data_IF_683270549347
#
_entry.id   IF_683270549347
#
_cell.length_a   1.000
_cell.length_b   1.000
_cell.length_c   1.000
_cell.angle_alpha   90.00
_cell.angle_beta   90.00
_cell.angle_gamma   90.00
#
_symmetry.space_group_name_H-M   'P 1'
#
loop_
_entity.id
_entity.type
_entity.pdbx_description
1 polymer ?
#
# COMPACT_ATOMS: atom_id res chain seq x y z
N UNK A 1 -17.80 -11.13 17.99
CA UNK A 1 -16.79 -11.02 16.63
C UNK A 1 -15.35 -10.29 16.98
N UNK A 2 -14.62 -10.58 16.93
CA UNK A 2 -13.07 -9.70 17.41
C UNK A 2 -13.28 -8.15 17.02
N UNK A 3 -13.02 -7.08 17.07
CA UNK A 3 -13.17 -5.97 17.18
C UNK A 3 -11.88 -5.17 16.05
N UNK A 4 -12.48 -4.88 15.02
CA UNK A 4 -11.28 -4.51 13.92
C UNK A 4 -10.30 -3.70 14.96
N UNK A 5 -9.08 -3.64 14.93
CA UNK A 5 -8.04 -2.74 15.46
C UNK A 5 -7.17 -2.04 14.42
N UNK A 6 -6.98 -2.47 13.29
CA UNK A 6 -6.33 -1.77 12.15
C UNK A 6 -7.29 -1.47 11.05
N UNK A 7 -7.10 -0.34 10.48
CA UNK A 7 -8.27 0.32 9.14
C UNK A 7 -7.70 -1.05 8.08
N UNK A 8 -6.73 -1.76 7.89
CA UNK A 8 -6.93 -3.18 7.10
C UNK A 8 -7.62 -4.01 7.11
N UNK A 9 -8.15 -4.52 8.32
CA UNK A 9 -8.93 -5.53 8.86
C UNK A 9 -10.48 -5.02 8.28
N UNK A 10 -10.53 -4.03 8.53
CA UNK A 10 -12.49 -3.76 7.63
C UNK A 10 -12.33 -4.33 6.05
N UNK A 11 -10.98 -3.88 5.27
CA UNK A 11 -11.06 -4.42 4.04
C UNK A 11 -10.68 -6.06 4.15
N UNK A 12 -10.11 -6.42 4.83
CA UNK A 12 -9.89 -7.71 5.02
C UNK A 12 -11.10 -9.19 5.09
N UNK A 13 -12.25 -7.94 5.30
CA UNK A 13 -13.58 -9.16 5.89
C UNK A 13 -14.01 -8.95 4.00
N UNK A 14 -13.92 -8.78 3.22
CA UNK A 14 -14.57 -8.40 1.67
C UNK A 14 -13.40 -8.47 0.76
N UNK A 15 -12.06 -8.42 1.01
CA UNK A 15 -10.93 -8.82 0.10
C UNK A 15 -10.11 -9.40 0.48
N UNK A 16 -9.36 -10.14 -0.48
CA UNK A 16 -8.19 -11.62 -0.32
C UNK A 16 -7.00 -10.47 -0.08
N UNK A 17 -6.21 -10.51 0.73
CA UNK A 17 -4.78 -9.99 0.61
C UNK A 17 -3.85 -11.11 -0.41
N UNK A 18 -3.39 -10.30 -0.98
CA UNK A 18 -2.74 -11.16 -2.71
C UNK A 18 -1.54 -10.82 -2.49
N UNK A 19 -0.78 -9.66 -1.72
CA UNK A 19 0.51 -9.67 -1.92
C UNK A 19 0.57 -8.38 -0.76
N UNK A 20 1.79 -8.64 -0.21
CA UNK A 20 2.23 -7.74 0.93
C UNK A 20 3.58 -6.96 0.54
N UNK A 21 3.86 -5.47 0.42
CA UNK A 21 5.20 -5.33 0.03
C UNK A 21 5.68 -4.01 1.33
N UNK A 22 6.60 -3.96 1.95
CA UNK A 22 7.19 -3.51 3.27
C UNK A 22 8.86 -3.58 2.90
N UNK A 23 9.35 -2.48 3.96
CA UNK A 23 11.09 -2.03 3.98
C UNK A 23 10.98 -2.00 5.72
N UNK A 24 12.20 -2.27 5.84
CA UNK A 24 12.76 -1.93 7.11
C UNK A 24 13.27 -0.87 7.38
N UNK A 25 13.05 0.27 6.48
CA UNK A 25 13.92 1.73 6.37
C UNK A 25 13.86 2.33 7.52
N UNK A 26 14.50 2.90 8.25
CA UNK A 26 14.83 3.51 9.73
C UNK A 26 14.10 4.92 9.20
N UNK A 27 13.57 5.48 8.46
CA UNK A 27 12.61 6.77 8.34
C UNK A 27 10.98 6.49 7.59
N UNK A 28 9.82 6.78 8.21
CA UNK A 28 8.41 6.74 7.82
C UNK A 28 8.64 6.58 6.40
N UNK A 29 8.44 5.90 5.46
CA UNK A 29 8.84 5.88 4.05
C UNK A 29 6.81 5.93 3.34
N UNK A 30 5.45 6.20 4.85
CA UNK A 30 4.35 5.28 4.07
C UNK A 30 3.67 6.38 3.31
N UNK A 31 4.04 8.29 3.80
CA UNK A 31 3.41 9.20 3.13
C UNK A 31 4.01 9.21 1.34
N UNK A 32 5.61 8.95 1.06
CA UNK A 32 5.47 8.63 -0.04
C UNK A 32 5.63 7.76 -1.33
N UNK A 33 5.29 6.10 -0.50
CA UNK A 33 4.40 5.50 -1.15
C UNK A 33 2.94 5.74 -1.73
N UNK A 34 2.14 6.49 -0.17
CA UNK A 34 0.99 6.72 -0.92
C UNK A 34 1.08 8.02 -1.68
N UNK A 35 1.74 9.11 -2.51
CA UNK A 35 2.13 10.44 -3.05
C UNK A 35 2.10 9.30 -4.34
N UNK A 36 3.43 8.55 -4.39
CA UNK A 36 3.58 7.99 -5.54
C UNK A 36 2.61 7.29 -6.05
N UNK A 37 1.91 6.16 -5.14
CA UNK A 37 1.20 5.24 -5.42
C UNK A 37 -0.63 5.81 -6.34
N UNK A 38 -0.64 7.12 -5.81
CA UNK A 38 -2.15 7.83 -6.01
C UNK A 38 -1.40 8.63 -7.53
N UNK A 39 -0.22 8.89 -7.53
CA UNK A 39 0.15 9.19 -9.03
C UNK A 39 0.18 8.04 -10.03
N UNK A 40 -0.15 7.20 -9.80
CA UNK A 40 0.61 5.94 -10.50
C UNK A 40 -0.94 5.71 -11.82
N UNK A 41 -0.32 5.54 -12.97
CA UNK A 41 -1.81 5.52 -14.32
C UNK A 41 -3.38 4.54 -13.73
N UNK A 42 -4.43 4.79 -13.87
CA UNK A 42 -5.48 3.95 -13.19
C UNK A 42 -5.53 4.15 -12.00
N UNK A 43 -5.07 4.43 -10.68
CA UNK A 43 -5.07 4.29 -9.28
C UNK A 43 -5.91 5.86 -8.77
N UNK A 44 -6.90 5.02 -8.50
CA UNK A 44 -8.49 5.71 -7.64
C UNK A 44 -8.08 5.83 -6.35
N UNK A 45 -8.96 7.08 -5.86
CA UNK A 45 -8.25 7.35 -4.08
C UNK A 45 -9.73 7.30 -3.57
N UNK A 46 -10.91 6.68 -3.57
CA UNK A 46 -12.22 6.82 -3.70
C UNK A 46 -12.42 6.89 -1.97
N UNK A 47 -12.10 6.59 -1.05
CA UNK A 47 -12.20 6.81 0.51
C UNK A 47 -11.28 7.82 1.33
N UNK A 48 -11.79 9.21 1.28
CA UNK A 48 -10.85 10.24 1.72
C UNK A 48 -10.75 9.60 3.61
N UNK A 49 -9.57 9.98 3.91
CA UNK A 49 -8.57 9.37 4.83
C UNK A 49 -9.22 8.26 5.92
N UNK A 50 -8.69 7.11 5.12
CA UNK A 50 -9.02 5.56 4.58
C UNK A 50 -7.54 5.44 5.20
N UNK A 51 -7.38 5.31 6.72
CA UNK A 51 -5.80 4.71 7.19
C UNK A 51 -5.09 5.78 7.07
N UNK A 52 -5.63 6.99 6.60
CA UNK A 52 -4.75 8.61 7.19
C UNK A 52 -5.41 9.11 8.18
N UNK A 53 -6.03 9.12 9.28
CA UNK A 53 -6.39 9.73 10.02
C UNK A 53 -5.37 10.71 11.03
N UNK A 54 -4.15 10.12 11.14
CA UNK A 54 -3.03 11.08 12.02
C UNK A 54 -2.68 11.12 10.87
N UNK A 55 -2.22 11.61 9.63
CA UNK A 55 -1.46 12.44 8.59
C UNK A 55 -2.01 13.21 7.55
N UNK A 56 -1.83 14.56 7.20
CA UNK A 56 -2.01 14.66 5.93
C UNK A 56 -2.35 14.09 4.70
N UNK A 57 -2.35 12.67 4.58
CA UNK A 57 -2.66 12.08 3.44
C UNK A 57 -3.91 12.11 2.66
N UNK A 58 -4.47 12.36 1.57
CA UNK A 58 -5.65 11.96 1.07
C UNK A 58 -6.48 10.95 1.48
N UNK A 59 -5.62 9.24 1.26
CA UNK A 59 -5.47 8.28 1.79
C UNK A 59 -4.41 7.54 1.73
N UNK A 60 -4.96 6.30 2.69
CA UNK A 60 -3.52 4.68 2.14
C UNK A 60 -4.44 4.25 1.45
N UNK A 61 -5.78 3.99 1.23
CA UNK A 61 -6.45 2.76 0.30
C UNK A 61 -6.77 3.62 -0.45
N UNK A 62 -5.96 2.42 -2.09
CA UNK A 62 -6.13 2.82 -2.96
C UNK A 62 -6.40 1.82 -3.87
N UNK A 63 -7.45 2.03 -5.17
CA UNK A 63 -8.20 0.97 -6.15
C UNK A 63 -7.59 1.17 -7.11
N UNK A 64 -7.57 0.22 -7.90
CA UNK A 64 -7.15 0.40 -9.31
C UNK A 64 -7.10 -0.95 -10.07
N UNK A 65 -7.75 -0.91 -11.38
CA UNK A 65 -8.35 -2.06 -12.28
C UNK A 65 -7.32 -3.18 -12.27
N UNK A 66 -5.84 -2.83 -12.35
CA UNK A 66 -5.12 -3.89 -12.25
C UNK A 66 -4.17 -3.67 -11.04
N UNK A 67 -3.48 -4.72 -10.80
CA UNK A 67 -2.24 -4.69 -9.95
C UNK A 67 -1.12 -3.67 -10.48
N UNK A 68 -0.77 -3.14 -9.32
CA UNK A 68 0.74 -2.59 -9.20
C UNK A 68 1.47 -3.09 -9.75
N UNK A 69 2.53 -2.64 -10.66
CA UNK A 69 3.55 -3.26 -11.12
C UNK A 69 4.94 -3.09 -9.95
N UNK A 70 5.52 -4.50 -8.81
CA UNK A 70 6.02 -4.18 -8.05
C UNK A 70 7.47 -3.95 -8.32
N UNK A 71 7.70 -4.09 -9.62
CA UNK A 71 9.29 -3.92 -10.16
C UNK A 71 9.15 -1.83 -10.22
N UNK A 72 7.75 -1.43 -11.38
CA UNK A 72 8.05 -0.13 -11.45
C UNK A 72 7.52 0.96 -10.25
N UNK A 73 6.82 0.70 -9.40
CA UNK A 73 6.83 1.29 -7.97
C UNK A 73 8.32 1.32 -7.18
N UNK A 74 8.64 0.01 -7.13
CA UNK A 74 10.14 0.23 -6.62
C UNK A 74 11.05 1.25 -7.35
N UNK A 75 10.97 0.96 -8.41
CA UNK A 75 12.43 2.34 -9.44
C UNK A 75 11.34 3.37 -9.32
N UNK A 76 10.42 3.28 -9.14
CA UNK A 76 9.97 4.96 -8.82
C UNK A 76 10.25 5.37 -7.56
N UNK A 77 10.13 4.83 -6.18
CA UNK A 77 10.30 5.07 -5.14
C UNK A 77 11.80 5.32 -4.73
N UNK A 78 13.12 4.48 -5.45
CA UNK A 78 14.12 4.63 -5.64
C UNK A 78 14.62 6.21 -6.39
N UNK A 79 14.25 6.00 -7.51
CA UNK A 79 14.01 7.67 -8.33
C UNK A 79 13.69 8.82 -7.38
N UNK A 80 12.84 8.41 -6.13
CA UNK A 80 12.51 9.97 -5.71
C UNK A 80 12.90 9.67 -4.23
N UNK A 81 13.63 8.56 -3.64
CA UNK A 81 14.25 8.68 -2.57
C UNK A 81 15.46 7.60 -2.81
N UNK A 82 16.76 8.06 -3.12
CA UNK A 82 18.21 7.15 -3.45
C UNK A 82 18.39 6.83 -1.79
N UNK A 83 18.12 6.73 -1.03
CA UNK A 83 18.28 6.59 0.23
C UNK A 83 17.38 5.61 0.78
N UNK A 84 16.07 4.58 0.04
CA UNK A 84 15.21 4.31 0.38
C UNK A 84 15.66 3.03 0.72
N UNK A 85 15.52 2.20 2.03
CA UNK A 85 15.81 0.72 1.93
C UNK A 85 15.23 -0.25 1.11
N UNK A 86 15.83 -1.32 1.12
CA UNK A 86 15.33 -2.47 0.15
C UNK A 86 13.93 -3.14 0.57
N UNK A 87 12.54 -2.71 -0.03
CA UNK A 87 11.53 -2.82 -0.42
C UNK A 87 11.02 -4.34 -0.60
N UNK A 88 10.81 -5.38 0.14
CA UNK A 88 10.30 -6.64 0.26
C UNK A 88 9.55 -7.08 -0.11
N UNK A 89 8.80 -8.08 -0.77
CA UNK A 89 7.75 -8.88 -1.11
C UNK A 89 7.69 -10.01 -0.75
N UNK A 90 6.11 -10.16 -0.60
CA UNK A 90 5.73 -11.44 -0.10
C UNK A 90 4.33 -11.73 -1.07
N UNK A 91 4.53 -12.84 -1.56
CA UNK A 91 3.17 -13.50 -2.44
C UNK A 91 2.71 -14.17 -1.09
N UNK A 92 1.02 -14.11 -1.01
CA UNK A 92 0.37 -15.11 -0.45
C UNK A 92 -0.59 -15.56 -1.29
N UNK A 93 -0.03 -16.67 -1.21
CA UNK A 93 -0.95 -17.98 -2.00
C UNK A 93 -1.73 -18.59 -0.69
N UNK A 94 -2.93 -18.54 -0.93
CA UNK A 94 -4.19 -18.82 -0.77
C UNK A 94 -4.20 -20.25 -1.45
N UNK A 95 -3.56 -21.66 -0.55
CA UNK A 95 -4.19 -23.10 -0.75
C UNK A 95 -5.62 -22.55 -1.81
N UNK A 96 -6.02 -23.68 -2.32
CA UNK A 96 -6.78 -24.05 -3.11
C UNK A 96 -7.84 -24.67 -2.15
N UNK A 97 -9.28 -23.94 -1.16
CA UNK A 97 -9.89 -25.06 -0.96
C UNK A 97 -11.07 -25.70 -1.53
#
# INVERSE_FOLDING_TARGET
GARPRWHVDYIRVVAVLHEIWFTHDPLPREHLWATLLTASRGAEAPVRGFGSSDCGCWTHLLFSEKMFSFHGVTRRVRACATDHARIWRQNLSYGEH
#
